data_IF_751533077007
#
_entry.id   IF_751533077007
#
_cell.length_a   1.000
_cell.length_b   1.000
_cell.length_c   1.000
_cell.angle_alpha   90.00
_cell.angle_beta   90.00
_cell.angle_gamma   90.00
#
_symmetry.space_group_name_H-M   'P 1'
#
loop_
_entity.id
_entity.type
_entity.pdbx_description
1 polymer ?
#
# COMPACT_ATOMS: atom_id res chain seq x y z
N UNK A 1 -3.86 -6.82 -20.79
CA UNK A 1 -4.37 -6.13 -19.96
C UNK A 1 -3.74 -6.50 -18.78
N UNK A 2 -3.36 -5.14 -18.08
CA UNK A 2 -3.23 -4.73 -16.97
C UNK A 2 -4.23 -4.68 -16.37
N UNK A 3 -4.35 -5.71 -14.68
CA UNK A 3 -5.34 -5.61 -13.95
C UNK A 3 -5.11 -5.36 -12.57
N UNK A 4 -5.29 -3.82 -12.08
CA UNK A 4 -5.12 -3.44 -10.50
C UNK A 4 -6.73 -3.44 -10.14
N UNK A 5 -6.12 -3.73 -8.86
CA UNK A 5 -7.34 -3.76 -7.70
C UNK A 5 -7.09 -3.23 -6.54
N UNK A 6 -8.14 -2.57 -6.20
CA UNK A 6 -7.82 -1.64 -4.63
C UNK A 6 -9.21 -1.82 -3.61
N UNK A 7 -8.86 -2.20 -2.50
CA UNK A 7 -9.75 -2.32 -1.59
C UNK A 7 -9.44 -1.22 -0.35
N UNK A 8 -10.39 -0.63 -0.41
CA UNK A 8 -10.46 0.63 0.81
C UNK A 8 -11.41 0.40 2.22
N UNK A 9 -11.24 0.89 2.94
CA UNK A 9 -12.23 0.57 4.34
C UNK A 9 -11.81 1.83 5.19
N UNK A 10 -12.83 2.45 5.45
CA UNK A 10 -12.78 3.54 6.61
C UNK A 10 -13.67 3.29 7.73
N UNK A 11 -13.18 3.18 9.03
CA UNK A 11 -14.15 2.99 10.17
C UNK A 11 -13.93 3.85 11.12
N UNK A 12 -15.11 5.00 11.53
CA UNK A 12 -14.49 6.10 12.69
C UNK A 12 -14.51 4.82 14.04
N UNK A 13 -13.23 5.04 14.77
CA UNK A 13 -13.88 4.78 16.08
C UNK A 13 -13.62 5.50 17.19
N UNK A 14 -13.67 6.62 17.00
CA UNK A 14 -13.53 7.67 18.24
C UNK A 14 -14.49 9.19 17.20
N UNK A 15 -15.06 9.71 18.23
CA UNK A 15 -15.01 11.63 17.01
C UNK A 15 -15.72 12.16 18.52
N UNK A 16 -15.04 12.92 18.91
CA UNK A 16 -15.53 14.08 19.57
C UNK A 16 -15.11 15.55 19.52
N UNK A 17 -15.96 16.29 18.97
CA UNK A 17 -15.99 17.53 18.35
C UNK A 17 -15.07 18.03 17.20
N UNK A 18 -14.21 18.69 17.31
CA UNK A 18 -13.22 18.62 16.25
C UNK A 18 -12.29 17.93 16.05
N UNK A 19 -12.24 16.93 17.40
CA UNK A 19 -10.86 15.37 16.70
C UNK A 19 -11.50 14.48 17.03
N UNK A 20 -10.51 13.56 15.87
CA UNK A 20 -11.33 12.20 15.86
C UNK A 20 -10.58 11.08 15.68
N UNK A 21 -10.43 9.87 15.68
CA UNK A 21 -9.81 9.01 15.60
C UNK A 21 -10.75 7.97 14.32
N UNK A 22 -9.40 7.41 13.52
CA UNK A 22 -9.95 6.26 12.23
C UNK A 22 -9.55 5.49 12.38
N UNK A 23 -9.72 4.11 12.50
CA UNK A 23 -9.40 3.24 11.42
C UNK A 23 -9.26 2.88 10.46
N UNK A 24 -8.19 2.70 9.28
CA UNK A 24 -8.22 2.58 8.16
C UNK A 24 -7.49 1.53 7.22
N UNK A 25 -7.98 1.34 6.42
CA UNK A 25 -7.17 -0.11 5.70
C UNK A 25 -7.44 0.12 3.85
N UNK A 26 -5.97 -0.11 3.86
CA UNK A 26 -5.94 0.10 2.31
C UNK A 26 -5.14 -1.30 1.70
N UNK A 27 -5.38 -2.08 0.86
CA UNK A 27 -5.41 -3.38 -0.29
C UNK A 27 -4.98 -3.06 -1.51
N UNK A 28 -4.06 -3.20 -2.04
CA UNK A 28 -3.90 -3.73 -3.62
C UNK A 28 -2.97 -4.64 -4.42
N UNK A 29 -3.41 -4.75 -5.27
CA UNK A 29 -3.14 -5.95 -6.15
C UNK A 29 -2.38 -5.10 -7.26
N UNK A 30 -1.91 -5.30 -7.47
CA UNK A 30 -0.90 -4.85 -8.73
C UNK A 30 -0.03 -5.47 -9.50
N UNK A 31 -0.52 -6.07 -11.18
CA UNK A 31 0.18 -7.34 -11.93
C UNK A 31 1.74 -5.99 -12.19
N UNK A 32 3.06 -7.12 -11.65
CA UNK A 32 4.25 -6.05 -11.90
C UNK A 32 4.11 -6.33 -13.48
N UNK A 33 3.93 -5.18 -14.40
CA UNK A 33 4.72 -4.46 -15.65
C UNK A 33 5.83 -5.36 -16.02
N UNK A 34 6.37 -5.83 -16.98
CA UNK A 34 7.65 -6.72 -16.99
C UNK A 34 8.30 -5.06 -17.90
N UNK A 35 8.92 -4.45 -17.58
CA UNK A 35 9.21 -3.53 -18.55
C UNK A 35 10.49 -4.33 -19.05
N UNK A 36 10.04 -4.21 -20.61
CA UNK A 36 11.08 -5.10 -21.69
C UNK A 36 12.52 -5.05 -21.87
N UNK A 37 13.47 -4.67 -21.31
CA UNK A 37 14.19 -4.00 -21.44
C UNK A 37 15.54 -5.25 -20.77
N UNK A 38 15.45 -6.49 -20.45
CA UNK A 38 16.37 -7.51 -20.02
C UNK A 38 16.16 -8.86 -20.71
N UNK A 39 15.53 -8.61 -22.30
CA UNK A 39 15.32 -9.80 -22.98
C UNK A 39 16.98 -9.97 -23.67
N UNK A 40 18.05 -9.18 -23.55
CA UNK A 40 18.85 -9.68 -24.52
C UNK A 40 20.06 -10.72 -23.83
N UNK A 41 19.84 -10.96 -22.74
CA UNK A 41 20.77 -11.93 -21.46
C UNK A 41 19.99 -13.57 -21.85
N UNK A 42 18.61 -13.46 -22.13
CA UNK A 42 17.92 -14.95 -21.98
C UNK A 42 18.26 -16.09 -23.07
N UNK A 43 18.87 -15.28 -24.41
CA UNK A 43 18.89 -16.22 -25.39
C UNK A 43 19.94 -17.16 -25.44
N UNK A 44 20.84 -17.57 -24.40
CA UNK A 44 21.60 -18.35 -23.92
C UNK A 44 21.56 -19.59 -23.15
N UNK A 45 21.03 -19.66 -22.54
CA UNK A 45 20.61 -20.87 -21.67
C UNK A 45 18.98 -20.83 -21.59
N UNK A 46 18.28 -22.20 -21.97
CA UNK A 46 16.84 -22.40 -22.05
C UNK A 46 16.27 -22.41 -21.08
N UNK A 47 15.79 -21.62 -20.33
CA UNK A 47 14.85 -21.45 -19.31
C UNK A 47 13.57 -20.69 -19.41
N UNK A 48 12.82 -21.43 -19.87
CA UNK A 48 11.32 -20.62 -20.03
C UNK A 48 10.84 -20.35 -18.56
N UNK A 49 10.50 -19.80 -17.61
CA UNK A 49 9.86 -19.36 -16.75
C UNK A 49 9.49 -17.76 -16.51
N UNK A 50 8.22 -17.42 -17.45
CA UNK A 50 7.59 -16.27 -17.36
C UNK A 50 6.90 -16.46 -16.30
N UNK A 51 7.19 -16.26 -15.35
CA UNK A 51 6.28 -16.03 -13.80
C UNK A 51 6.09 -15.02 -13.92
N UNK A 52 4.14 -14.57 -13.68
CA UNK A 52 3.31 -13.50 -13.65
C UNK A 52 4.08 -12.88 -12.19
N UNK A 53 4.83 -11.88 -11.71
CA UNK A 53 5.26 -11.12 -11.02
C UNK A 53 4.09 -9.99 -10.49
N UNK A 54 3.39 -10.58 -9.34
CA UNK A 54 2.48 -9.92 -8.63
C UNK A 54 2.70 -9.40 -7.62
N UNK A 55 1.88 -8.39 -7.08
CA UNK A 55 3.05 -8.01 -5.76
C UNK A 55 1.16 -7.72 -4.87
N UNK A 56 1.13 -8.08 -3.70
CA UNK A 56 0.31 -7.79 -2.71
C UNK A 56 0.70 -6.64 -1.67
N UNK A 57 -0.33 -5.62 -0.93
CA UNK A 57 0.23 -5.16 0.35
C UNK A 57 -1.32 -4.82 0.83
N UNK A 58 -0.96 -4.73 1.87
CA UNK A 58 -2.35 -4.55 2.64
C UNK A 58 -1.46 -3.35 3.94
N UNK A 59 -2.63 -2.47 4.09
CA UNK A 59 -1.48 -1.27 5.19
C UNK A 59 -2.89 -0.88 6.13
N UNK A 60 -3.25 -1.47 7.13
CA UNK A 60 -4.12 -1.50 7.80
C UNK A 60 -3.08 0.28 8.78
N UNK A 61 -3.73 1.64 8.72
CA UNK A 61 -3.15 2.29 10.31
C UNK A 61 -4.47 2.80 10.80
N UNK A 62 -3.96 3.91 11.60
CA UNK A 62 -4.96 4.44 12.65
C UNK A 62 -4.28 5.92 12.66
N UNK A 63 -5.34 6.71 12.30
CA UNK A 63 -5.12 8.19 11.65
C UNK A 63 -6.37 9.00 13.00
N UNK A 64 -5.52 9.82 13.44
CA UNK A 64 -5.67 10.78 14.25
C UNK A 64 -6.05 12.02 13.38
N UNK A 65 -7.13 13.09 13.62
CA UNK A 65 -8.01 13.89 13.13
C UNK A 65 -8.15 15.38 14.14
N UNK A 66 -7.49 16.56 13.64
CA UNK A 66 -7.85 17.40 14.22
C UNK A 66 -8.32 18.45 13.62
N UNK A 67 -9.72 19.26 13.72
CA UNK A 67 -9.77 20.23 12.82
C UNK A 67 -9.74 21.40 13.86
N UNK A 68 -8.07 22.08 13.29
CA UNK A 68 -7.70 23.27 13.99
C UNK A 68 -8.59 24.78 13.58
N UNK A 69 -8.84 24.85 12.62
CA UNK A 69 -10.16 25.90 12.03
C UNK A 69 -10.79 25.77 11.61
N UNK A 70 -11.96 26.28 10.63
CA UNK A 70 -12.92 26.08 9.55
C UNK A 70 -12.24 25.66 8.21
N UNK A 71 -10.99 25.79 8.10
CA UNK A 71 -9.99 25.79 7.09
C UNK A 71 -9.21 24.79 6.90
N UNK A 72 -8.73 24.27 8.09
CA UNK A 72 -7.44 23.63 8.49
C UNK A 72 -7.81 22.94 9.24
N UNK A 73 -7.62 21.14 8.77
CA UNK A 73 -7.71 20.16 8.97
C UNK A 73 -6.32 19.65 9.71
N UNK A 74 -5.91 19.01 10.62
CA UNK A 74 -4.44 18.91 10.66
C UNK A 74 -4.85 16.87 11.23
N UNK A 75 -3.84 16.04 10.11
CA UNK A 75 -3.93 14.42 10.33
C UNK A 75 -2.57 14.24 11.19
N UNK A 76 -2.47 13.11 11.64
CA UNK A 76 -1.17 12.15 12.23
C UNK A 76 -1.41 10.85 12.09
N UNK A 77 -1.12 9.98 11.10
CA UNK A 77 -1.37 8.38 11.31
C UNK A 77 -0.03 7.48 11.40
N UNK A 78 -0.37 6.38 11.66
CA UNK A 78 0.75 5.79 12.26
C UNK A 78 -0.24 3.91 11.79
N UNK A 79 0.71 3.31 11.25
CA UNK A 79 0.63 1.93 10.83
C UNK A 79 1.45 0.85 10.34
N UNK A 80 1.47 -0.18 9.68
CA UNK A 80 2.33 -1.00 9.30
C UNK A 80 2.28 -0.90 7.82
N UNK A 81 2.61 -1.29 6.89
CA UNK A 81 2.57 -1.87 5.13
C UNK A 81 2.89 -3.65 5.15
N UNK A 82 2.23 -4.44 5.18
CA UNK A 82 2.29 -5.81 4.97
C UNK A 82 2.46 -6.37 3.83
N UNK A 83 3.73 -6.11 3.01
CA UNK A 83 3.93 -7.16 1.81
C UNK A 83 4.90 -8.01 1.79
N UNK A 84 4.92 -8.75 0.42
CA UNK A 84 6.08 -9.84 -0.33
C UNK A 84 7.28 -9.04 -0.44
N UNK A 85 8.13 -8.93 0.02
CA UNK A 85 9.28 -8.18 -0.07
C UNK A 85 9.95 -9.69 -0.49
N UNK A 86 11.06 -9.99 -1.71
CA UNK A 86 12.09 -10.16 -2.63
C UNK A 86 11.91 -11.37 -3.27
N UNK A 87 10.50 -12.12 -3.51
CA UNK A 87 10.49 -12.74 -4.65
C UNK A 87 9.35 -12.79 -5.65
N UNK A 88 9.85 -12.47 -6.72
CA UNK A 88 8.73 -12.22 -8.13
C UNK A 88 8.30 -13.42 -8.47
N UNK A 89 8.92 -14.54 -8.14
CA UNK A 89 8.85 -16.09 -8.71
C UNK A 89 7.42 -16.94 -7.59
N UNK A 90 6.14 -17.17 -8.24
CA UNK A 90 5.12 -17.65 -8.00
C UNK A 90 4.99 -18.74 -7.02
N UNK A 91 6.25 -19.74 -6.74
CA UNK A 91 6.64 -20.63 -5.77
C UNK A 91 6.59 -20.86 -4.86
N UNK A 92 6.97 -19.57 -4.00
CA UNK A 92 7.17 -19.11 -2.83
C UNK A 92 6.62 -17.64 -2.40
N UNK A 93 5.60 -17.63 -2.30
CA UNK A 93 4.98 -16.45 -0.98
C UNK A 93 5.16 -16.42 0.17
N UNK A 94 6.51 -16.16 0.36
CA UNK A 94 7.56 -16.63 2.10
C UNK A 94 7.56 -15.71 2.89
N UNK A 95 7.86 -14.96 2.20
CA UNK A 95 8.36 -13.41 2.90
C UNK A 95 7.76 -12.29 2.99
N UNK A 96 6.14 -12.59 3.62
CA UNK A 96 5.94 -11.54 3.99
C UNK A 96 6.34 -10.70 5.57
N UNK A 97 6.53 -9.64 5.65
CA UNK A 97 7.00 -8.40 6.56
C UNK A 97 5.87 -7.32 6.96
N UNK A 98 5.93 -7.47 7.81
CA UNK A 98 5.27 -5.53 8.33
C UNK A 98 6.35 -4.74 8.58
N UNK A 99 6.18 -3.87 7.67
CA UNK A 99 6.77 -2.21 7.32
C UNK A 99 6.43 -1.11 8.25
N UNK A 100 6.68 -0.83 9.72
CA UNK A 100 6.00 0.06 10.16
C UNK A 100 6.33 1.59 9.15
N UNK A 101 4.88 2.42 9.67
CA UNK A 101 5.02 3.61 8.91
C UNK A 101 4.35 4.44 9.81
N UNK A 102 4.79 6.32 9.43
CA UNK A 102 4.02 6.86 9.98
C UNK A 102 4.46 7.81 9.19
N UNK A 103 2.99 9.04 9.27
CA UNK A 103 3.01 10.45 8.87
C UNK A 103 2.13 11.29 9.34
N UNK A 104 2.36 12.31 8.91
CA UNK A 104 1.25 14.02 10.05
C UNK A 104 1.23 14.91 8.10
N UNK A 105 -0.05 15.44 8.17
CA UNK A 105 0.06 16.10 7.24
C UNK A 105 -1.07 17.43 7.88
N UNK A 106 -1.59 18.14 6.81
CA UNK A 106 -2.63 19.45 6.97
C UNK A 106 -3.35 19.17 5.73
N UNK A 107 -4.37 19.42 5.78
CA UNK A 107 -5.35 19.77 4.56
C UNK A 107 -6.47 21.17 4.74
N UNK A 108 -5.91 22.26 4.11
CA UNK A 108 -6.30 23.43 3.86
C UNK A 108 -7.59 23.57 2.82
N UNK A 109 -8.68 23.89 3.08
CA UNK A 109 -9.80 24.19 2.15
C UNK A 109 -9.89 25.84 1.93
N UNK A 110 -9.85 25.90 0.34
CA UNK A 110 -10.39 27.74 0.42
C UNK A 110 -11.68 27.89 -0.36
#
# INVERSE_FOLDING_TARGET
MEMEAYLKNSTELYKNGKFGVNFEFEGGYDPYTFHQYKLVEATRTGHRDGKRSYELYALPYIQANYQATEFVNLYAAAGAEYRNWKDSAESTASHWRWQPTAWAGMKVNF
#
